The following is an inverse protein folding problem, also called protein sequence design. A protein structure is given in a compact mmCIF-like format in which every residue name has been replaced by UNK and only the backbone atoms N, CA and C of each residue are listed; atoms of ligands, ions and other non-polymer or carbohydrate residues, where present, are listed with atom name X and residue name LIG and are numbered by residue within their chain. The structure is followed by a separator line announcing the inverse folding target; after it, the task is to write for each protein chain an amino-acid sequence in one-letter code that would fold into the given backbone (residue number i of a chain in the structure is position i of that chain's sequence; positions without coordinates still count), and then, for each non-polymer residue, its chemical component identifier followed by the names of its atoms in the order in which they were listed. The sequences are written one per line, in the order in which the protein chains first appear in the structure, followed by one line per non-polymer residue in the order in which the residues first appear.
data_IF_724530312718
#
_entry.id   IF_724530312718
#
_cell.length_a   1.000
_cell.length_b   1.000
_cell.length_c   1.000
_cell.angle_alpha   90.00
_cell.angle_beta   90.00
_cell.angle_gamma   90.00
#
_symmetry.space_group_name_H-M   'P 1'
#
loop_
_entity.id
_entity.type
_entity.pdbx_description
1 polymer ?
#
# COMPACT_ATOMS: atom_id res chain seq x y z
N UNK A 1 32.32 -5.02 -4.64
CA UNK A 1 30.18 -5.41 -5.27
C UNK A 1 29.76 -4.51 -4.62
N UNK A 2 29.82 -3.57 -3.18
CA UNK A 2 28.65 -2.61 -3.16
C UNK A 2 28.64 -1.59 -3.84
N UNK A 3 30.03 -0.46 -5.13
CA UNK A 3 29.76 0.23 -5.46
C UNK A 3 28.67 -0.08 -7.01
N UNK A 4 28.37 -0.67 -7.52
CA UNK A 4 27.91 -1.13 -8.39
C UNK A 4 26.08 -1.71 -8.56
N UNK A 5 25.75 -1.81 -7.03
CA UNK A 5 24.25 -2.12 -6.12
C UNK A 5 24.02 -0.59 -6.50
N UNK A 6 24.75 0.38 -5.46
CA UNK A 6 24.38 1.75 -5.48
C UNK A 6 24.11 2.72 -6.45
N UNK A 7 24.77 2.39 -7.91
CA UNK A 7 24.37 2.55 -8.70
C UNK A 7 23.20 2.35 -9.71
N UNK A 8 23.19 1.28 -9.66
CA UNK A 8 21.57 0.64 -10.06
C UNK A 8 20.43 0.83 -9.27
N UNK A 9 20.45 0.67 -7.66
CA UNK A 9 19.91 1.43 -7.05
C UNK A 9 19.36 2.98 -6.92
N UNK A 10 20.72 3.59 -7.49
CA UNK A 10 20.29 5.14 -7.64
C UNK A 10 19.09 5.45 -8.80
N UNK A 11 19.93 4.42 -10.33
CA UNK A 11 19.66 4.87 -11.39
C UNK A 11 17.85 4.59 -11.34
N UNK A 12 17.44 3.42 -10.64
CA UNK A 12 16.34 2.88 -10.89
C UNK A 12 14.98 3.68 -9.83
N UNK A 13 15.62 4.41 -8.98
CA UNK A 13 15.27 5.67 -8.10
C UNK A 13 14.96 6.74 -8.79
N UNK A 14 15.74 7.33 -9.75
CA UNK A 14 15.76 8.61 -10.55
C UNK A 14 14.42 8.38 -11.63
N UNK A 15 14.85 6.60 -12.15
CA UNK A 15 13.69 6.36 -13.21
C UNK A 15 12.53 6.24 -12.72
N UNK A 16 12.51 6.14 -11.65
CA UNK A 16 10.91 5.90 -10.85
C UNK A 16 10.61 7.49 -10.71
N UNK A 17 11.59 8.11 -10.16
CA UNK A 17 10.77 9.47 -10.19
C UNK A 17 10.48 10.31 -11.39
N UNK A 18 11.28 10.07 -12.21
CA UNK A 18 10.85 10.90 -13.88
C UNK A 18 9.52 10.52 -14.54
N UNK A 19 8.88 9.33 -14.16
CA UNK A 19 7.38 8.91 -14.02
C UNK A 19 6.42 9.92 -13.58
N UNK A 20 6.59 10.37 -12.67
CA UNK A 20 5.35 11.42 -12.39
C UNK A 20 5.33 12.65 -12.90
N UNK A 21 3.65 13.15 -13.30
CA UNK A 21 3.35 14.07 -13.79
C UNK A 21 4.19 15.40 -13.09
N UNK A 22 3.78 16.14 -14.37
CA UNK A 22 4.43 18.03 -13.99
C UNK A 22 3.51 18.04 -12.13
N UNK A 23 4.05 18.68 -11.39
CA UNK A 23 3.78 19.05 -10.03
C UNK A 23 3.73 18.13 -8.95
N UNK A 24 3.78 16.67 -9.73
CA UNK A 24 3.81 15.26 -8.82
C UNK A 24 5.22 15.32 -8.38
N UNK A 25 5.50 14.18 -7.73
CA UNK A 25 7.02 13.62 -7.53
C UNK A 25 6.51 11.79 -6.55
N UNK A 26 7.59 11.16 -7.07
CA UNK A 26 7.36 10.21 -6.67
C UNK A 26 8.04 9.99 -5.52
N UNK A 27 8.01 9.19 -4.41
CA UNK A 27 8.89 9.51 -2.84
C UNK A 27 9.36 7.86 -2.85
N UNK A 28 10.56 7.93 -1.77
CA UNK A 28 10.53 6.88 -1.32
C UNK A 28 10.75 6.48 -0.05
N UNK A 29 10.53 5.77 0.66
CA UNK A 29 10.03 5.73 2.57
C UNK A 29 11.47 4.39 2.83
N UNK A 30 11.73 4.86 3.99
CA UNK A 30 12.71 4.31 4.64
C UNK A 30 11.48 3.63 5.70
N UNK A 31 12.10 1.79 6.23
CA UNK A 31 11.60 1.37 7.43
C UNK A 31 12.66 1.61 8.62
N UNK A 32 11.81 2.45 9.29
CA UNK A 32 13.12 2.58 10.74
C UNK A 32 12.25 1.65 12.03
N UNK A 33 12.89 1.41 12.78
CA UNK A 33 12.72 0.71 13.56
C UNK A 33 11.62 1.94 14.79
N UNK A 34 11.18 1.35 15.45
CA UNK A 34 10.06 2.08 17.11
C UNK A 34 11.83 2.64 17.58
N UNK A 35 11.84 3.43 18.43
CA UNK A 35 12.57 3.77 19.73
C UNK A 35 11.83 3.39 20.36
N UNK A 36 11.79 2.78 21.86
CA UNK A 36 12.33 1.74 22.35
C UNK A 36 11.80 0.57 21.03
N UNK A 37 12.89 -0.36 20.48
CA UNK A 37 12.52 -1.48 19.55
C UNK A 37 11.25 -2.17 20.44
N UNK A 38 10.31 -2.40 19.28
CA UNK A 38 9.22 -3.25 19.76
C UNK A 38 8.77 -4.09 18.44
N UNK A 39 8.49 -5.24 18.90
CA UNK A 39 7.77 -6.36 17.87
C UNK A 39 6.27 -6.63 17.91
N UNK A 40 5.75 -7.15 16.47
CA UNK A 40 4.49 -7.87 16.78
C UNK A 40 4.98 -9.12 16.94
N UNK A 41 3.17 -9.72 17.06
CA UNK A 41 3.21 -10.47 17.48
C UNK A 41 4.06 -11.80 16.83
N UNK A 42 4.16 -11.70 15.60
CA UNK A 42 4.68 -12.59 14.64
C UNK A 42 6.54 -12.61 14.79
N UNK A 43 7.06 -11.72 15.82
CA UNK A 43 8.52 -11.41 15.76
C UNK A 43 8.99 -10.03 14.76
N UNK A 44 7.75 -9.87 13.97
CA UNK A 44 8.69 -8.56 12.87
C UNK A 44 8.59 -7.16 13.64
N UNK A 45 9.43 -6.41 13.28
CA UNK A 45 9.91 -5.33 14.03
C UNK A 45 8.88 -4.27 13.80
N UNK A 46 8.09 -3.63 15.00
CA UNK A 46 7.33 -2.36 14.68
C UNK A 46 8.15 -1.12 13.77
N UNK A 47 7.99 -0.53 12.97
CA UNK A 47 8.33 0.41 11.83
C UNK A 47 8.12 1.63 12.26
N UNK A 48 8.73 2.82 11.69
CA UNK A 48 7.77 3.78 11.38
C UNK A 48 8.49 3.74 10.06
N UNK A 49 7.55 4.75 9.13
CA UNK A 49 7.51 5.03 7.29
C UNK A 49 7.89 6.03 7.00
N UNK A 50 8.97 6.81 7.23
CA UNK A 50 9.11 8.35 7.06
C UNK A 50 9.52 8.74 5.25
N UNK A 51 8.64 8.86 4.73
CA UNK A 51 8.98 9.12 3.46
C UNK A 51 10.18 10.65 2.84
N UNK A 52 11.12 10.83 1.63
CA UNK A 52 11.47 11.32 1.37
C UNK A 52 11.74 11.15 -0.40
N UNK A 53 12.40 12.47 -0.68
CA UNK A 53 12.17 12.61 -2.10
C UNK A 53 13.32 12.03 -3.21
N UNK A 54 13.22 11.26 -3.99
CA UNK A 54 14.18 10.33 -4.52
C UNK A 54 15.85 10.39 -4.12
N UNK A 55 16.18 11.88 -4.81
CA UNK A 55 17.36 12.43 -5.00
C UNK A 55 17.99 12.34 -3.24
N UNK A 56 17.45 11.90 -2.31
CA UNK A 56 17.70 11.60 -1.47
C UNK A 56 18.55 10.09 -1.01
N UNK A 57 18.48 9.28 -1.85
CA UNK A 57 18.40 8.41 -1.87
C UNK A 57 20.08 6.85 -2.44
N UNK A 58 20.95 7.48 -1.14
CA UNK A 58 21.39 5.72 -0.76
C UNK A 58 20.91 4.83 -0.08
N UNK A 59 20.48 3.70 -1.37
CA UNK A 59 19.14 2.81 -0.33
C UNK A 59 20.08 1.30 0.07
N UNK A 60 21.59 1.55 -0.54
CA UNK A 60 22.34 0.04 -0.10
C UNK A 60 22.06 -0.25 1.35
N UNK A 61 22.03 -1.34 1.50
CA UNK A 61 22.24 -1.65 3.07
C UNK A 61 20.91 -1.50 4.10
N UNK A 62 19.78 -0.87 3.56
CA UNK A 62 18.79 -0.65 4.49
C UNK A 62 17.67 -1.13 4.01
N UNK A 63 16.20 -0.70 4.62
CA UNK A 63 15.20 -1.12 4.32
C UNK A 63 14.56 -0.26 3.43
N UNK A 64 14.94 0.18 2.03
CA UNK A 64 13.82 1.02 0.96
C UNK A 64 13.01 -0.12 0.45
N UNK A 65 12.24 1.38 0.03
CA UNK A 65 11.42 1.49 -0.54
C UNK A 65 10.74 2.44 -1.68
N UNK A 66 10.45 1.93 -2.92
CA UNK A 66 9.64 2.83 -3.96
C UNK A 66 8.19 2.95 -3.37
N UNK A 67 7.57 3.70 -3.72
CA UNK A 67 6.08 3.87 -3.99
C UNK A 67 5.47 3.79 -5.18
N UNK A 68 4.48 2.77 -5.54
CA UNK A 68 3.41 2.85 -6.46
C UNK A 68 2.92 4.24 -6.97
N UNK A 69 2.94 5.27 -6.27
CA UNK A 69 1.80 6.45 -6.57
C UNK A 69 2.81 7.49 -6.62
N UNK A 70 2.07 8.35 -7.40
CA UNK A 70 2.80 9.96 -7.31
C UNK A 70 1.70 11.19 -6.19
N UNK A 71 2.96 11.59 -5.56
CA UNK A 71 2.24 12.55 -4.62
C UNK A 71 2.33 14.10 -5.29
N UNK A 72 1.06 14.53 -4.67
CA UNK A 72 1.07 16.36 -4.98
C UNK A 72 1.71 16.84 -3.80
N UNK A 73 3.03 17.37 -4.45
CA UNK A 73 3.56 18.33 -3.73
C UNK A 73 3.09 19.55 -2.80
N UNK A 74 2.10 20.38 -3.29
CA UNK A 74 1.04 21.15 -2.52
C UNK A 74 0.13 20.75 -1.52
N UNK A 75 0.06 19.44 -1.30
CA UNK A 75 -0.88 18.74 -0.10
C UNK A 75 0.07 18.57 0.88
N UNK A 76 1.71 18.26 0.65
CA UNK A 76 2.49 18.53 1.80
C UNK A 76 2.27 19.03 2.90
N UNK A 77 1.65 18.62 4.07
CA UNK A 77 1.92 19.62 5.47
C UNK A 77 3.61 19.65 5.73
N UNK A 78 3.73 21.51 5.92
CA UNK A 78 5.08 21.95 6.00
C UNK A 78 6.13 21.66 5.10
N UNK A 79 5.62 21.46 3.95
CA UNK A 79 6.70 21.01 2.88
C UNK A 79 7.66 19.92 3.04
N UNK A 80 6.68 18.98 4.06
CA UNK A 80 7.49 17.95 4.42
C UNK A 80 6.41 16.30 3.74
N UNK A 81 7.25 15.62 2.95
CA UNK A 81 6.92 14.75 2.06
C UNK A 81 6.44 13.79 2.82
N UNK A 82 5.03 13.24 2.27
CA UNK A 82 4.11 12.35 3.23
C UNK A 82 3.29 11.34 2.06
N UNK A 83 3.53 10.10 1.97
CA UNK A 83 3.78 8.87 1.40
C UNK A 83 2.09 8.72 1.56
N UNK A 84 0.96 9.40 1.90
CA UNK A 84 -0.42 8.96 1.99
C UNK A 84 -1.28 9.16 1.08
N UNK A 85 -2.95 7.75 1.23
CA UNK A 85 -3.52 8.09 0.15
C UNK A 85 -4.25 9.82 -0.62
N UNK A 86 -3.92 10.43 0.99
CA UNK A 86 -4.73 11.81 0.95
C UNK A 86 -3.82 12.83 -0.28
N UNK A 87 -2.59 12.40 -0.30
CA UNK A 87 -1.57 13.27 -1.34
C UNK A 87 -1.73 12.43 -2.54
N UNK A 88 -1.95 11.25 -2.90
CA UNK A 88 -2.06 10.44 -3.89
C UNK A 88 -3.22 10.98 -5.08
N UNK A 89 -2.71 11.43 -6.06
CA UNK A 89 -3.57 11.36 -7.77
C UNK A 89 -3.84 10.51 -8.10
N UNK A 90 -2.15 9.82 -8.99
CA UNK A 90 -2.21 9.07 -9.85
C UNK A 90 -1.17 7.59 -9.15
N UNK A 91 -1.20 6.96 -9.99
CA UNK A 91 -0.25 5.88 -9.70
C UNK A 91 0.67 5.37 -10.86
N UNK A 92 2.22 5.29 -10.25
CA UNK A 92 3.14 5.18 -11.47
C UNK A 92 3.49 3.95 -11.90
N UNK A 93 3.27 3.05 -11.27
CA UNK A 93 3.32 1.33 -11.44
C UNK A 93 2.69 0.42 -10.98
N UNK A 94 2.26 -0.54 -10.98
CA UNK A 94 1.54 -1.66 -11.24
C UNK A 94 2.79 -2.89 -10.39
N UNK A 95 2.76 -3.17 -9.06
CA UNK A 95 4.11 -3.93 -9.06
C UNK A 95 2.67 -5.22 -8.12
N UNK A 96 3.08 -6.58 -8.60
CA UNK A 96 2.71 -8.03 -8.34
C UNK A 96 3.56 -8.38 -7.84
N UNK A 97 3.13 -9.24 -6.49
CA UNK A 97 3.99 -9.23 -5.69
C UNK A 97 4.14 -10.93 -5.39
N UNK A 98 5.11 -11.44 -4.73
CA UNK A 98 5.12 -13.06 -4.15
C UNK A 98 4.95 -14.15 -5.57
N UNK A 99 5.74 -13.24 -6.82
CA UNK A 99 5.63 -14.35 -7.99
C UNK A 99 6.54 -14.98 -7.52
N UNK A 100 6.45 -16.18 -8.48
CA UNK A 100 7.56 -17.77 -8.04
C UNK A 100 6.92 -18.20 -6.60
N UNK A 101 6.40 -17.95 -5.82
CA UNK A 101 6.08 -18.49 -4.77
C UNK A 101 4.34 -18.66 -4.50
N UNK A 102 3.65 -17.60 -4.29
CA UNK A 102 2.52 -17.74 -4.33
C UNK A 102 1.60 -17.28 -5.18
N UNK A 103 1.86 -16.37 -6.02
CA UNK A 103 1.06 -15.86 -7.39
C UNK A 103 1.30 -16.55 -8.20
N UNK A 104 0.20 -16.28 -9.52
CA UNK A 104 0.79 -16.86 -10.65
C UNK A 104 1.93 -15.54 -11.59
N UNK A 105 2.50 -16.25 -12.30
CA UNK A 105 3.35 -15.95 -13.12
C UNK A 105 2.57 -15.44 -14.33
N UNK A 106 2.78 -13.86 -14.27
CA UNK A 106 1.74 -13.11 -15.86
C UNK A 106 2.43 -13.23 -17.03
N UNK A 107 1.51 -13.27 -17.98
CA UNK A 107 1.95 -13.99 -19.73
C UNK A 107 2.29 -12.57 -20.19
N UNK A 108 1.92 -10.71 -19.41
CA UNK A 108 2.71 -9.84 -20.13
C UNK A 108 4.26 -9.84 -19.63
N UNK A 109 5.27 -9.42 -20.27
CA UNK A 109 6.81 -9.47 -20.06
C UNK A 109 6.67 -7.94 -19.01
N UNK A 110 7.27 -8.26 -17.98
CA UNK A 110 6.84 -6.78 -17.06
C UNK A 110 8.04 -5.83 -17.57
N UNK A 111 8.29 -4.60 -16.98
CA UNK A 111 9.16 -3.48 -16.86
C UNK A 111 10.51 -3.33 -16.35
N UNK A 112 10.32 -4.52 -15.09
CA UNK A 112 10.71 -5.03 -14.54
C UNK A 112 10.56 -5.94 -13.67
N UNK A 113 11.92 -6.75 -12.92
CA UNK A 113 11.78 -7.77 -12.63
C UNK A 113 12.77 -7.55 -11.12
N UNK A 114 12.07 -7.50 -9.91
CA UNK A 114 12.50 -7.43 -8.94
C UNK A 114 12.72 -9.23 -8.07
N UNK A 115 14.19 -9.61 -7.38
CA UNK A 115 13.98 -10.70 -6.55
C UNK A 115 14.07 -9.95 -5.18
N UNK A 116 13.35 -10.31 -4.24
CA UNK A 116 13.29 -9.53 -3.04
C UNK A 116 13.16 -10.67 -1.51
N UNK A 117 13.56 -12.04 -2.08
CA UNK A 117 14.18 -12.90 -1.00
C UNK A 117 14.85 -13.88 -2.29
N UNK A 118 14.99 -15.25 -1.75
CA UNK A 118 15.30 -16.00 -3.14
C UNK A 118 14.22 -17.15 -2.99
N UNK A 119 13.97 -16.87 -4.52
CA UNK A 119 13.03 -17.20 -5.48
C UNK A 119 11.21 -16.50 -5.48
N UNK A 120 11.19 -15.59 -4.58
CA UNK A 120 10.30 -14.77 -4.70
C UNK A 120 10.82 -13.34 -5.10
N UNK A 121 9.78 -13.42 -6.13
CA UNK A 121 10.09 -12.18 -7.41
C UNK A 121 8.55 -10.41 -7.06
N UNK A 122 8.83 -9.86 -7.29
CA UNK A 122 8.59 -8.65 -7.38
C UNK A 122 8.42 -8.36 -8.94
N UNK A 123 7.41 -8.13 -10.03
CA UNK A 123 7.08 -7.88 -10.70
C UNK A 123 6.24 -6.57 -11.31
N UNK A 124 7.02 -5.39 -12.20
CA UNK A 124 6.89 -3.97 -11.90
C UNK A 124 6.19 -3.54 -13.84
N UNK A 125 5.24 -2.90 -13.83
CA UNK A 125 4.46 -2.26 -14.80
C UNK A 125 4.74 -0.97 -15.10
N UNK A 126 5.50 -0.21 -15.58
CA UNK A 126 5.13 1.10 -15.63
C UNK A 126 3.96 1.47 -16.18
N UNK A 127 3.65 2.22 -16.31
CA UNK A 127 2.23 2.98 -17.71
C UNK A 127 2.41 3.95 -17.97
N UNK A 128 2.40 4.06 -19.02
CA UNK A 128 2.58 4.93 -20.40
C UNK A 128 1.47 6.21 -20.06
N UNK A 129 0.59 5.95 -19.37
CA UNK A 129 -0.71 7.24 -19.17
C UNK A 129 -1.08 6.09 -17.42
N UNK A 130 -0.94 7.63 -16.85
CA UNK A 130 -1.18 7.00 -15.50
C UNK A 130 -2.23 7.17 -14.80
N UNK A 131 -2.69 6.06 -14.33
CA UNK A 131 -4.35 5.82 -13.95
C UNK A 131 -4.24 6.86 -12.84
N UNK A 132 -5.97 6.89 -12.87
CA UNK A 132 -5.94 7.56 -11.07
C UNK A 132 -6.13 6.39 -10.05
N UNK A 133 -6.14 6.80 -9.14
CA UNK A 133 -6.05 6.12 -8.06
C UNK A 133 -7.55 4.95 -7.87
N UNK A 134 -8.24 5.59 -8.38
CA UNK A 134 -9.82 5.04 -8.36
C UNK A 134 -9.73 3.68 -9.40
N UNK A 135 -9.29 4.16 -10.91
CA UNK A 135 -9.18 3.36 -12.05
C UNK A 135 -7.96 2.15 -11.15
N UNK A 136 -6.82 2.44 -11.07
CA UNK A 136 -6.24 1.67 -10.13
C UNK A 136 -6.49 0.74 -9.06
N UNK A 137 -7.21 1.13 -8.23
CA UNK A 137 -7.74 0.19 -7.19
C UNK A 137 -8.91 -0.88 -8.01
N UNK A 138 -9.53 -0.59 -8.28
CA UNK A 138 -10.51 -1.61 -8.99
C UNK A 138 -10.07 -2.45 -10.09
N UNK A 139 -8.97 -2.07 -10.57
CA UNK A 139 -7.75 -3.24 -11.43
C UNK A 139 -6.68 -4.03 -10.67
N UNK A 140 -6.32 -3.28 -9.83
CA UNK A 140 -5.26 -4.11 -8.87
C UNK A 140 -6.43 -5.18 -7.86
N UNK A 141 -7.19 -5.12 -7.29
CA UNK A 141 -7.65 -5.52 -6.85
C UNK A 141 -8.81 -6.99 -7.82
N UNK A 142 -9.05 -6.65 -9.42
CA UNK A 142 -9.45 -8.14 -10.20
C UNK A 142 -8.22 -8.51 -10.30
N UNK A 143 -7.33 -8.35 -10.30
CA UNK A 143 -5.56 -8.74 -10.27
C UNK A 143 -5.29 -9.60 -9.30
N UNK A 144 -5.72 -9.10 -7.98
CA UNK A 144 -5.15 -10.17 -7.30
C UNK A 144 -6.60 -10.97 -6.73
N UNK A 145 -7.59 -10.82 -6.98
CA UNK A 145 -8.76 -11.85 -7.04
C UNK A 145 -8.46 -13.23 -8.65
N UNK A 146 -7.68 -12.48 -9.35
CA UNK A 146 -7.29 -13.83 -10.35
C UNK A 146 -6.18 -14.57 -10.05
N UNK A 147 -5.65 -13.68 -8.73
CA UNK A 147 -3.78 -14.63 -8.50
C UNK A 147 -2.86 -14.11 -8.83
N UNK A 148 -2.99 -13.14 -9.51
CA UNK A 148 -1.88 -12.39 -9.65
C UNK A 148 -0.90 -11.35 -9.03
N UNK A 149 -1.39 -11.26 -7.46
CA UNK A 149 -0.68 -10.89 -7.09
C UNK A 149 -1.33 -11.09 -5.30
N UNK A 150 -0.70 -10.60 -3.78
CA UNK A 150 -1.07 -10.87 -2.40
C UNK A 150 -2.15 -9.97 -2.76
N UNK A 151 -3.25 -10.58 -2.26
CA UNK A 151 -4.27 -9.65 -1.97
C UNK A 151 -4.38 -8.38 -0.72
N UNK A 152 -3.10 -8.52 0.27
CA UNK A 152 -2.86 -8.09 0.97
C UNK A 152 -2.31 -6.14 -0.32
N UNK A 153 -1.94 -6.52 -1.39
CA UNK A 153 -1.40 -5.47 -2.48
C UNK A 153 -2.02 -4.88 -2.98
N UNK A 154 -3.56 -4.81 -2.93
CA UNK A 154 -4.70 -3.87 -3.50
C UNK A 154 -4.77 -2.42 -3.08
N UNK A 155 -3.81 -1.62 -2.14
CA UNK A 155 -4.01 -0.40 -1.83
C UNK A 155 -3.37 0.27 -2.75
N UNK A 156 -3.46 1.31 -4.09
CA UNK A 156 -2.63 2.41 -4.88
C UNK A 156 -1.37 2.82 -3.97
N UNK A 157 -1.52 3.13 -3.07
CA UNK A 157 -0.39 3.74 -2.20
C UNK A 157 0.38 2.74 -1.63
N UNK A 158 1.21 1.95 -2.47
CA UNK A 158 1.96 1.09 -2.04
C UNK A 158 3.17 0.87 -1.92
N UNK A 159 4.36 0.53 -1.02
CA UNK A 159 5.45 0.41 -0.93
C UNK A 159 5.88 -0.73 -1.52
N UNK A 160 6.97 -0.74 -2.60
CA UNK A 160 7.68 -1.58 -2.93
C UNK A 160 9.47 -1.76 -2.46
N UNK A 161 9.84 -2.74 -2.96
CA UNK A 161 11.55 -2.85 -3.04
C UNK A 161 12.12 -2.62 -3.79
N UNK A 162 12.99 -1.61 -3.84
CA UNK A 162 14.00 -1.12 -5.04
C UNK A 162 15.00 -2.15 -4.62
N UNK A 163 16.20 -1.74 -5.59
CA UNK A 163 17.21 -2.16 -5.89
C UNK A 163 18.31 -2.59 -4.55
N UNK A 164 19.47 -2.91 -3.93
CA UNK A 164 19.67 -2.77 -2.71
C UNK A 164 19.29 -2.94 -1.72
N UNK A 165 17.68 -2.59 -1.18
CA UNK A 165 17.02 -2.35 -0.35
C UNK A 165 17.09 -4.20 0.50
N UNK A 166 17.67 -3.65 2.00
CA UNK A 166 17.75 -5.61 2.67
C UNK A 166 16.24 -5.89 3.24
N UNK A 167 16.19 -7.08 2.98
CA UNK A 167 14.62 -7.63 3.66
C UNK A 167 15.13 -8.07 5.23
N UNK A 168 14.74 -7.11 5.90
CA UNK A 168 14.81 -7.81 7.76
C UNK A 168 13.81 -8.66 8.08
N UNK A 169 13.17 -8.90 7.14
CA UNK A 169 11.41 -10.25 7.99
C UNK A 169 12.45 -10.77 8.09
N UNK A 170 12.16 -11.56 9.61
CA UNK A 170 12.58 -12.67 10.33
C UNK A 170 12.54 -14.22 9.25
N UNK A 171 13.74 -15.05 8.87
CA UNK A 171 13.36 -15.97 8.02
C UNK A 171 13.82 -15.85 6.54
N UNK A 172 14.15 -14.46 5.83
CA UNK A 172 14.78 -14.06 4.97
C UNK A 172 16.27 -13.67 4.69
N UNK A 173 17.26 -13.92 5.52
CA UNK A 173 18.60 -13.70 6.41
C UNK A 173 19.35 -12.52 5.82
N UNK A 174 18.48 -11.28 5.69
CA UNK A 174 19.10 -10.20 5.36
C UNK A 174 19.08 -10.06 3.94
N UNK A 175 17.94 -10.45 3.48
CA UNK A 175 18.41 -10.75 1.96
C UNK A 175 18.16 -9.31 0.80
N UNK A 176 19.61 -8.77 -0.04
CA UNK A 176 19.68 -7.29 -0.68
C UNK A 176 18.74 -8.12 -2.16
N UNK A 177 17.52 -6.77 -1.99
CA UNK A 177 16.68 -6.95 -3.01
C UNK A 177 18.00 -7.04 -4.48
N UNK A 178 17.38 -7.39 -5.20
CA UNK A 178 18.37 -8.02 -7.07
C UNK A 178 17.71 -7.30 -8.19
N UNK A 179 17.91 -6.99 -8.74
CA UNK A 179 17.27 -6.25 -10.00
C UNK A 179 17.94 -7.13 -11.02
N UNK A 180 16.69 -8.08 -11.47
CA UNK A 180 17.00 -9.33 -12.36
C UNK A 180 16.73 -8.64 -14.00
N UNK A 181 15.97 -7.95 -13.89
CA UNK A 181 15.38 -7.49 -15.53
C UNK A 181 14.80 -6.28 -15.58
N UNK A 182 15.29 -5.28 -16.35
CA UNK A 182 14.62 -3.88 -16.40
C UNK A 182 14.92 -3.38 -17.82
N UNK A 183 13.69 -2.84 -18.61
CA UNK A 183 13.41 -2.57 -19.94
C UNK A 183 12.58 -1.63 -19.32
N UNK A 184 13.59 -0.81 -19.74
CA UNK A 184 13.25 1.01 -19.32
C UNK A 184 11.73 1.94 -20.18
N UNK A 185 12.11 1.44 -21.32
CA UNK A 185 10.95 1.60 -22.91
C UNK A 185 9.53 1.08 -22.50
N UNK A 186 9.58 -0.30 -21.59
CA UNK A 186 8.51 -0.42 -22.08
C UNK A 186 7.32 -0.35 -20.41
N UNK A 187 6.65 0.14 -21.43
CA UNK A 187 5.43 0.69 -21.27
C UNK A 187 3.96 0.67 -21.29
N UNK A 188 2.41 0.22 -20.32
CA UNK A 188 1.45 -0.03 -20.97
C UNK A 188 0.68 0.90 -20.27
N UNK A 189 -0.82 0.60 -21.05
CA UNK A 189 -2.11 1.46 -20.67
C UNK A 189 -2.24 0.59 -19.17
N UNK A 190 -3.55 0.74 -18.14
CA UNK A 190 -3.74 0.26 -17.71
C UNK A 190 -4.65 -1.30 -18.38
N UNK A 191 -5.60 -0.78 -18.99
CA UNK A 191 -6.66 -1.99 -19.83
C UNK A 191 -4.96 -2.70 -20.38
N UNK A 192 -4.27 -2.25 -21.34
CA UNK A 192 -3.49 -3.35 -21.73
C UNK A 192 -3.28 -4.36 -20.79
N UNK A 193 -2.56 -4.28 -19.71
CA UNK A 193 -2.19 -4.96 -18.38
C UNK A 193 -3.34 -5.89 -18.01
N UNK A 194 -5.07 -5.20 -18.03
CA UNK A 194 -6.14 -5.83 -17.38
C UNK A 194 -6.10 -6.98 -18.76
N UNK A 195 -6.08 -6.68 -19.91
CA UNK A 195 -6.86 -7.24 -20.71
C UNK A 195 -5.81 -8.58 -21.31
N UNK A 196 -4.63 -7.79 -21.10
CA UNK A 196 -3.35 -9.44 -21.38
C UNK A 196 -3.54 -9.91 -20.07
N UNK A 197 -3.71 -10.42 -18.69
CA UNK A 197 -4.06 -10.90 -17.58
C UNK A 197 -5.51 -11.77 -17.74
N UNK A 198 -5.99 -11.00 -18.45
CA UNK A 198 -7.93 -11.58 -18.51
C UNK A 198 -8.61 -10.99 -17.41
N UNK A 199 -8.26 -9.99 -17.03
CA UNK A 199 -9.13 -9.73 -15.92
C UNK A 199 -9.98 -8.28 -16.15
N UNK A 200 -11.08 -8.35 -15.88
CA UNK A 200 -12.12 -7.17 -15.93
C UNK A 200 -12.27 -6.29 -14.98
N UNK A 201 -11.57 -4.89 -14.33
CA UNK A 201 -11.77 -4.42 -13.67
C UNK A 201 -13.02 -3.57 -13.25
N UNK A 202 -13.70 -4.31 -11.73
CA UNK A 202 -14.99 -3.88 -11.11
C UNK A 202 -15.31 -2.32 -12.31
N UNK A 203 -16.53 -1.82 -11.62
CA UNK A 203 -16.99 -0.53 -11.93
C UNK A 203 -16.33 0.13 -10.62
N UNK A 204 -14.96 1.14 -11.12
CA UNK A 204 -14.32 1.78 -9.66
C UNK A 204 -15.76 2.00 -8.87
N UNK A 205 -15.85 1.29 -7.50
CA UNK A 205 -17.07 1.56 -6.67
C UNK A 205 -16.38 2.94 -5.78
N UNK A 206 -17.34 3.90 -5.57
CA UNK A 206 -17.16 5.01 -5.01
C UNK A 206 -17.05 4.36 -3.66
N UNK A 207 -15.37 4.67 -3.36
CA UNK A 207 -15.01 4.03 -2.17
C UNK A 207 -16.16 4.44 -1.03
N UNK A 208 -16.93 4.07 -1.08
CA UNK A 208 -17.18 3.63 0.50
C UNK A 208 -16.86 2.35 0.99
N UNK A 209 -16.62 2.31 2.01
CA UNK A 209 -16.07 0.83 2.62
C UNK A 209 -17.51 -0.02 2.87
N UNK A 210 -16.89 -0.98 2.32
CA UNK A 210 -17.98 -2.17 2.52
C UNK A 210 -18.88 -2.26 3.60
N UNK A 211 -19.97 -2.20 4.00
CA UNK A 211 -20.65 -2.23 5.38
C UNK A 211 -21.23 -3.48 5.26
N UNK A 212 -20.91 -3.99 6.29
CA UNK A 212 -21.96 -5.75 6.44
C UNK A 212 -22.99 -5.07 7.57
N UNK A 213 -24.46 -5.99 6.95
CA UNK A 213 -25.74 -5.97 8.03
C UNK A 213 -24.93 -7.13 9.26
N UNK A 214 -24.87 -6.90 10.54
CA UNK A 214 -25.11 -7.54 11.64
C UNK A 214 -26.46 -8.45 11.24
N UNK A 215 -26.52 -9.50 11.83
CA UNK A 215 -28.16 -10.14 12.51
C UNK A 215 -28.36 -9.06 13.96
N UNK A 216 -30.01 -8.95 13.71
CA UNK A 216 -30.19 -8.59 14.72
C UNK A 216 -30.22 -9.26 16.09
N UNK A 217 -29.29 -9.79 16.80
CA UNK A 217 -29.53 -10.28 18.08
C UNK A 217 -29.77 -9.36 19.26
N UNK A 218 -30.39 -8.65 19.16
CA UNK A 218 -31.27 -7.58 20.60
C UNK A 218 -30.20 -7.08 21.19
N UNK A 219 -28.96 -6.75 20.63
CA UNK A 219 -27.84 -6.52 21.76
C UNK A 219 -27.85 -4.81 22.35
N UNK A 220 -27.51 -4.66 21.03
CA UNK A 220 -27.17 -3.12 21.13
C UNK A 220 -27.31 -1.92 20.34
N UNK A 221 -28.42 -1.34 20.65
CA UNK A 221 -29.12 -0.23 19.68
C UNK A 221 -28.23 0.47 18.86
N UNK A 222 -27.22 0.82 18.84
CA UNK A 222 -25.97 1.54 18.45
C UNK A 222 -25.62 0.58 17.63
N UNK A 223 -25.32 -0.42 17.66
CA UNK A 223 -24.49 -1.67 16.44
C UNK A 223 -25.53 -1.78 15.73
N UNK A 224 -27.17 -2.10 16.16
CA UNK A 224 -28.28 -1.98 15.03
C UNK A 224 -28.24 -1.08 14.40
N UNK A 225 -28.20 0.23 15.07
CA UNK A 225 -28.19 1.52 14.40
C UNK A 225 -27.07 1.44 13.05
N UNK A 226 -25.91 1.40 13.52
CA UNK A 226 -24.80 1.77 12.62
C UNK A 226 -24.59 0.95 11.48
N UNK A 227 -25.44 -0.81 12.02
CA UNK A 227 -25.68 -1.19 10.81
C UNK A 227 -26.56 -1.50 10.28
N UNK A 228 -27.56 -1.37 10.27
CA UNK A 228 -28.68 0.04 9.65
C UNK A 228 -28.49 0.96 8.59
N UNK A 229 -27.63 1.92 9.11
CA UNK A 229 -27.12 2.72 8.29
C UNK A 229 -25.51 2.74 7.51
N UNK A 230 -25.87 0.93 7.64
CA UNK A 230 -24.57 0.71 6.50
C UNK A 230 -22.85 1.70 6.92
N UNK A 231 -23.03 1.48 7.87
CA UNK A 231 -21.25 1.82 8.96
C UNK A 231 -20.70 1.01 9.43
N UNK A 232 -20.83 -0.19 9.57
CA UNK A 232 -20.73 -1.18 9.99
C UNK A 232 -19.38 -1.81 9.14
N UNK A 233 -17.88 -2.05 9.38
CA UNK A 233 -17.16 -2.33 8.18
C UNK A 233 -16.44 -3.59 8.79
N UNK A 234 -16.25 -3.85 9.63
CA UNK A 234 -15.97 -5.60 9.99
C UNK A 234 -16.73 -6.24 11.10
N UNK A 235 -17.05 -7.36 11.37
CA UNK A 235 -17.76 -8.13 12.59
C UNK A 235 -16.70 -7.74 13.89
N UNK A 236 -17.37 -7.99 14.99
CA UNK A 236 -16.78 -8.26 16.31
C UNK A 236 -15.48 -9.24 16.38
N UNK A 237 -14.65 -8.62 16.58
CA UNK A 237 -13.04 -9.87 16.91
C UNK A 237 -13.62 -10.44 18.14
N UNK A 238 -12.72 -11.31 18.68
CA UNK A 238 -12.66 -12.18 19.86
C UNK A 238 -12.61 -11.00 20.91
N UNK A 239 -12.37 -10.03 20.77
CA UNK A 239 -12.41 -9.19 22.21
C UNK A 239 -13.44 -7.76 22.13
N UNK A 240 -14.30 -8.39 21.41
CA UNK A 240 -15.99 -7.64 21.02
C UNK A 240 -16.21 -6.26 20.17
N UNK A 241 -14.84 -6.14 19.87
CA UNK A 241 -14.63 -4.89 18.65
C UNK A 241 -14.87 -5.03 17.38
N UNK A 242 -15.74 -4.12 16.89
CA UNK A 242 -16.37 -4.24 15.67
C UNK A 242 -15.86 -2.86 14.92
N UNK A 243 -15.49 -3.18 13.66
CA UNK A 243 -14.94 -1.92 12.86
C UNK A 243 -16.17 -1.58 11.87
N UNK A 244 -15.71 0.10 12.42
CA UNK A 244 -17.11 1.05 12.19
C UNK A 244 -16.55 1.93 11.32
N UNK A 245 -17.42 2.73 10.34
CA UNK A 245 -16.76 3.58 9.95
C UNK A 245 -17.00 5.38 10.67
N UNK A 246 -15.40 5.67 10.87
CA UNK A 246 -15.48 7.06 11.66
C UNK A 246 -16.05 8.38 11.34
N UNK A 247 -16.50 8.61 12.41
CA UNK A 247 -17.11 9.98 11.97
C UNK A 247 -16.14 11.15 11.22
N UNK A 248 -14.82 11.17 11.04
CA UNK A 248 -14.05 12.49 10.77
C UNK A 248 -13.24 11.16 9.78
N UNK A 249 -13.56 10.39 9.15
CA UNK A 249 -13.27 9.39 8.34
C UNK A 249 -12.98 9.89 7.25
N UNK A 250 -12.84 11.14 6.68
CA UNK A 250 -12.66 11.64 5.65
C UNK A 250 -11.22 12.80 6.03
N UNK A 251 -10.91 12.87 7.32
CA UNK A 251 -10.02 13.99 7.61
C UNK A 251 -8.78 12.32 7.99
N UNK A 252 -8.89 11.59 7.78
CA UNK A 252 -7.79 10.22 7.74
C UNK A 252 -7.07 10.21 6.60
N UNK A 253 -5.79 10.76 7.02
CA UNK A 253 -4.54 10.79 6.21
C UNK A 253 -4.31 9.88 5.29
N UNK A 254 -4.22 8.49 6.29
CA UNK A 254 -3.80 7.08 4.82
C UNK A 254 -4.91 6.42 4.86
N UNK A 255 -6.25 7.70 4.46
CA UNK A 255 -7.18 7.14 3.60
C UNK A 255 -8.16 5.65 4.42
N UNK A 256 -8.02 5.35 5.19
CA UNK A 256 -8.64 4.23 6.04
C UNK A 256 -9.85 4.55 7.14
N UNK A 257 -11.20 4.50 6.78
CA UNK A 257 -12.01 5.31 6.99
C UNK A 257 -12.72 4.51 8.66
N UNK A 258 -11.85 3.26 9.18
CA UNK A 258 -11.97 2.59 9.91
C UNK A 258 -11.70 3.47 11.41
N UNK A 259 -13.17 3.46 12.44
CA UNK A 259 -12.60 2.99 13.57
C UNK A 259 -12.74 2.11 14.10
N UNK A 260 -12.96 1.92 15.66
CA UNK A 260 -14.05 0.76 16.80
C UNK A 260 -14.91 0.87 17.13
N UNK A 261 -16.11 0.24 17.73
CA UNK A 261 -17.02 0.48 18.32
C UNK A 261 -17.17 -1.21 18.95
N UNK A 262 -17.35 -0.75 20.50
CA UNK A 262 -17.70 -2.02 21.38
C UNK A 262 -18.67 -2.31 21.47
N UNK A 263 -20.00 -3.03 21.22
CA UNK A 263 -21.38 -2.71 22.16
C UNK A 263 -21.31 -3.11 23.33
N UNK A 264 -20.73 -4.45 24.10
CA UNK A 264 -20.82 -4.10 25.59
C UNK A 264 -20.35 -3.07 26.24
N UNK A 265 -19.41 -2.29 26.03
CA UNK A 265 -18.79 -1.29 26.77
C UNK A 265 -19.20 -0.01 26.31
N UNK A 266 -19.77 0.15 25.16
CA UNK A 266 -20.46 1.42 24.31
C UNK A 266 -19.58 2.76 23.70
N UNK A 267 -18.44 2.12 23.87
CA UNK A 267 -16.89 2.42 24.06
C UNK A 267 -16.29 2.81 22.25
N UNK A 268 -15.93 3.78 21.67
CA UNK A 268 -15.64 4.00 20.29
C UNK A 268 -14.30 4.64 20.64
N UNK A 269 -13.51 4.01 19.59
CA UNK A 269 -11.90 4.50 19.39
C UNK A 269 -11.60 4.61 18.17
N UNK A 270 -10.88 6.07 17.90
CA UNK A 270 -10.27 5.84 16.53
C UNK A 270 -8.47 6.18 16.68
N UNK A 271 -7.46 5.49 16.25
CA UNK A 271 -6.86 5.75 16.02
C UNK A 271 -5.76 7.04 15.62
N UNK A 272 -6.49 7.81 14.53
CA UNK A 272 -5.97 8.85 14.26
C UNK A 272 -6.27 9.64 14.90
N UNK A 273 -4.54 10.34 15.38
CA UNK A 273 -4.36 11.31 15.97
C UNK A 273 -5.79 12.89 16.08
N UNK A 274 -5.86 13.46 14.99
CA UNK A 274 -7.22 14.05 15.17
C UNK A 274 -8.63 13.52 15.64
N UNK A 275 -8.61 12.28 15.76
CA UNK A 275 -10.04 11.64 16.45
C UNK A 275 -9.73 11.74 17.82
N UNK A 276 -9.22 12.34 18.65
CA UNK A 276 -8.71 11.37 19.86
C UNK A 276 -9.92 12.07 20.81
N UNK A 277 -10.48 13.12 20.63
CA UNK A 277 -11.79 13.85 21.15
C UNK A 277 -12.59 12.73 21.05
N UNK A 278 -12.79 12.02 19.82
CA UNK A 278 -13.93 10.91 19.92
C UNK A 278 -14.01 9.76 20.85
N UNK A 279 -13.03 9.60 21.06
CA UNK A 279 -12.64 8.01 21.54
C UNK A 279 -12.82 8.63 23.13
N UNK A 280 -14.36 7.47 23.14
CA UNK A 280 -14.97 7.22 24.54
C UNK A 280 -14.87 6.11 24.90
N UNK A 281 -13.50 5.96 26.26
CA UNK A 281 -12.94 5.02 26.61
C UNK A 281 -12.80 5.34 28.54
#
# INVERSE_FOLDING_TARGET
MRRADDTVSREFVQWLASLAPEGETALIVRQKPREPIEYHADGAIKATWPAFHPRHGNVAGEAWYGNTASFMRERFADGRPSASAANCEYVLVMVLDDIGTKSKTPPLPPTWVMETSAGNFQWGYAFSEQPTKAEFAAAIRAVADAGYTDPGAVNPVRNFRVPGSVNFKPGREAFASRLVEWERAREYTLDEICDALGVVPGAPESAGPRSIRLADDGGDDVAAWLSEQGLVLSRPNAEGWMGVMCPQADQHTDGNPEGRYMPASRAFCCLHSHCIDLNSV
#
